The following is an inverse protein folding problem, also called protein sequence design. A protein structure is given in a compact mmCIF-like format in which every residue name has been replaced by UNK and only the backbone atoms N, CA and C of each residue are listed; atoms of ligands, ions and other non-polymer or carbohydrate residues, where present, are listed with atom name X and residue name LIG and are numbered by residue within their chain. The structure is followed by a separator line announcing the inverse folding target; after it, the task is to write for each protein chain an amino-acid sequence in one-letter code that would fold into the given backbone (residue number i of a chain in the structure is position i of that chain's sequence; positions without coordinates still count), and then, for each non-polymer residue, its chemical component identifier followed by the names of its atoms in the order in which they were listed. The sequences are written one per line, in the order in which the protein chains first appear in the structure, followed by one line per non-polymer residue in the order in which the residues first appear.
data_IF_640720121267
#
_entry.id   IF_640720121267
#
_cell.length_a   1.000
_cell.length_b   1.000
_cell.length_c   1.000
_cell.angle_alpha   90.00
_cell.angle_beta   90.00
_cell.angle_gamma   90.00
#
_symmetry.space_group_name_H-M   'P 1'
#
loop_
_entity.id
_entity.type
_entity.pdbx_description
1 polymer ?
#
# COMPACT_ATOMS: atom_id res chain seq x y z
N UNK A 1 31.40 39.75 -43.10
CA UNK A 1 29.63 39.58 -43.35
C UNK A 1 29.12 37.84 -43.06
N UNK A 2 30.30 36.73 -42.84
CA UNK A 2 30.18 35.40 -42.69
C UNK A 2 30.32 35.19 -41.88
N UNK A 3 30.77 35.41 -40.52
CA UNK A 3 31.18 35.12 -39.22
C UNK A 3 30.18 34.90 -38.18
N UNK A 4 29.10 36.14 -38.39
CA UNK A 4 27.59 36.09 -38.00
C UNK A 4 26.53 34.90 -38.46
N UNK A 5 27.06 34.79 -39.30
CA UNK A 5 25.83 33.47 -40.50
C UNK A 5 26.84 32.25 -39.31
N UNK A 6 28.05 31.70 -39.58
CA UNK A 6 28.55 30.30 -38.79
C UNK A 6 27.78 30.25 -37.55
N UNK A 7 28.54 31.79 -36.89
CA UNK A 7 27.96 31.56 -35.55
C UNK A 7 26.20 31.12 -34.69
N UNK A 8 25.42 32.10 -35.84
CA UNK A 8 24.03 31.78 -35.59
C UNK A 8 23.77 30.33 -36.09
N UNK A 9 24.51 29.76 -37.10
CA UNK A 9 24.42 28.21 -37.41
C UNK A 9 24.48 27.04 -36.22
N UNK A 10 25.99 27.05 -35.70
CA UNK A 10 26.43 26.75 -34.79
C UNK A 10 25.59 26.63 -33.80
N UNK A 11 25.41 27.87 -33.20
CA UNK A 11 24.00 27.71 -32.17
C UNK A 11 22.85 27.08 -32.09
N UNK A 12 22.24 27.33 -33.78
CA UNK A 12 21.34 26.52 -33.67
C UNK A 12 20.92 25.09 -33.92
N UNK A 13 22.22 24.26 -34.98
CA UNK A 13 22.57 23.03 -34.15
C UNK A 13 22.98 22.79 -32.56
N UNK A 14 23.44 23.46 -31.73
CA UNK A 14 23.77 23.23 -30.33
C UNK A 14 22.18 23.19 -29.68
N UNK A 15 21.31 24.35 -30.07
CA UNK A 15 19.73 24.08 -29.56
C UNK A 15 19.25 22.79 -29.84
N UNK A 16 19.60 22.59 -31.03
CA UNK A 16 18.83 21.44 -31.86
C UNK A 16 19.30 20.28 -30.76
N UNK A 17 20.26 20.09 -30.91
CA UNK A 17 20.75 19.30 -30.36
C UNK A 17 20.12 19.43 -28.44
N UNK A 18 20.17 20.21 -28.37
CA UNK A 18 19.87 20.53 -26.69
C UNK A 18 17.80 20.18 -26.80
N UNK A 19 17.38 20.73 -27.79
CA UNK A 19 15.63 20.41 -27.45
C UNK A 19 15.43 18.67 -27.60
N UNK A 20 16.42 17.94 -28.63
CA UNK A 20 16.59 16.47 -28.34
C UNK A 20 16.90 15.86 -27.47
N UNK A 21 18.02 16.00 -27.12
CA UNK A 21 18.74 15.90 -25.94
C UNK A 21 17.59 15.57 -24.18
N UNK A 22 17.11 16.96 -24.34
CA UNK A 22 16.76 17.31 -22.90
C UNK A 22 15.17 16.42 -22.61
N UNK A 23 14.64 15.80 -23.21
CA UNK A 23 12.90 15.11 -23.19
C UNK A 23 14.25 13.77 -22.68
N UNK A 24 15.19 13.08 -23.37
CA UNK A 24 16.01 12.09 -22.97
C UNK A 24 16.25 11.87 -21.74
N UNK A 25 16.97 13.04 -20.93
CA UNK A 25 17.58 13.20 -20.09
C UNK A 25 16.44 13.30 -18.85
N UNK A 26 15.60 14.00 -19.39
CA UNK A 26 14.33 13.94 -18.20
C UNK A 26 13.43 12.98 -18.05
N UNK A 27 13.47 11.85 -19.28
CA UNK A 27 12.31 10.74 -18.87
C UNK A 27 12.83 9.63 -18.56
N UNK A 28 14.36 9.53 -18.73
CA UNK A 28 15.68 8.98 -17.46
C UNK A 28 15.61 9.48 -16.09
N UNK A 29 15.51 10.49 -15.95
CA UNK A 29 15.55 10.83 -14.60
C UNK A 29 14.26 11.19 -13.74
N UNK A 30 13.32 11.26 -14.53
CA UNK A 30 11.64 11.48 -13.61
C UNK A 30 10.84 10.30 -14.10
N UNK A 31 11.66 9.28 -14.95
CA UNK A 31 11.42 7.72 -14.53
C UNK A 31 11.76 7.01 -13.11
N UNK A 32 13.02 7.42 -12.87
CA UNK A 32 13.63 7.08 -11.41
C UNK A 32 12.73 7.51 -10.48
N UNK A 33 12.21 8.70 -10.31
CA UNK A 33 11.53 9.75 -9.50
C UNK A 33 9.94 8.97 -9.33
N UNK A 34 9.38 8.90 -10.33
CA UNK A 34 8.39 8.18 -10.26
C UNK A 34 8.05 6.89 -9.88
N UNK A 35 9.40 6.59 -10.59
CA UNK A 35 9.81 4.63 -10.53
C UNK A 35 10.43 4.73 -9.18
N UNK A 36 10.13 5.08 -7.82
CA UNK A 36 10.40 4.63 -6.86
C UNK A 36 9.51 3.28 -6.62
N UNK A 37 10.24 2.59 -7.44
CA UNK A 37 9.10 0.88 -6.93
C UNK A 37 9.58 1.04 -5.32
N UNK A 38 8.36 1.34 -4.63
CA UNK A 38 7.81 0.95 -3.28
C UNK A 38 8.03 -0.13 -3.71
N UNK A 39 9.41 -0.93 -3.22
CA UNK A 39 9.65 -2.26 -2.76
C UNK A 39 8.64 -2.74 -1.55
N UNK A 40 7.55 -2.63 -1.74
CA UNK A 40 6.82 -2.88 -0.42
C UNK A 40 6.85 -4.41 -0.82
N UNK A 41 7.92 -5.16 0.57
CA UNK A 41 7.32 -6.65 0.65
C UNK A 41 6.15 -7.41 0.07
N UNK A 42 5.13 -6.55 0.10
CA UNK A 42 3.98 -7.03 0.20
C UNK A 42 3.03 -6.13 -0.86
N UNK A 43 2.20 -6.41 -1.26
CA UNK A 43 0.53 -5.47 -1.72
C UNK A 43 -0.53 -5.91 -1.13
N UNK A 44 -0.82 -4.62 -0.64
CA UNK A 44 -2.05 -4.28 0.53
C UNK A 44 -3.38 -4.40 -0.30
N UNK A 45 -3.82 -5.12 -0.95
CA UNK A 45 -5.05 -5.02 -1.44
C UNK A 45 -6.75 -4.74 -0.43
N UNK A 46 -7.19 -3.57 -0.05
CA UNK A 46 -8.53 -3.20 0.68
C UNK A 46 -9.40 -3.70 -0.10
N UNK A 47 -10.51 -4.34 0.54
CA UNK A 47 -11.43 -4.75 -0.08
C UNK A 47 -12.95 -4.28 0.96
N UNK A 48 -12.53 -3.22 1.82
CA UNK A 48 -13.32 -2.42 2.17
C UNK A 48 -14.56 -1.94 1.73
N UNK A 49 -14.65 -1.56 0.50
CA UNK A 49 -15.70 -1.18 -0.10
C UNK A 49 -16.53 -2.33 -0.07
N UNK A 50 -16.90 -3.23 0.03
CA UNK A 50 -17.65 -4.54 0.05
C UNK A 50 -18.67 -4.33 1.83
N UNK A 51 -18.06 -3.22 2.42
CA UNK A 51 -18.29 -2.99 3.50
C UNK A 51 -19.39 -1.97 4.03
N UNK A 52 -20.42 -1.95 4.11
CA UNK A 52 -21.04 -0.29 4.63
C UNK A 52 -20.35 0.00 6.16
N UNK A 53 -20.01 1.38 5.60
CA UNK A 53 -19.86 2.04 7.25
C UNK A 53 -18.64 1.47 7.14
N UNK A 54 -17.53 1.24 6.80
CA UNK A 54 -16.23 0.62 7.08
C UNK A 54 -15.09 1.81 6.14
N UNK A 55 -14.37 2.31 6.50
CA UNK A 55 -13.49 3.12 6.07
C UNK A 55 -11.97 3.02 6.11
N UNK A 56 -11.31 3.02 4.92
CA UNK A 56 -9.36 2.40 5.14
C UNK A 56 -8.76 3.72 4.86
N UNK A 57 -7.28 3.92 5.19
CA UNK A 57 -6.38 4.90 5.11
C UNK A 57 -5.30 4.21 5.59
N UNK A 58 -4.22 4.85 4.49
CA UNK A 58 -3.17 4.29 4.96
C UNK A 58 -1.92 5.84 5.06
N UNK A 59 -1.42 5.77 5.98
CA UNK A 59 0.04 6.69 6.43
C UNK A 59 1.10 6.10 6.08
N UNK A 60 1.82 5.98 4.90
CA UNK A 60 3.04 5.94 4.91
C UNK A 60 2.99 4.13 5.44
N UNK A 61 3.29 3.53 6.63
CA UNK A 61 3.29 2.09 6.98
C UNK A 61 2.46 1.46 7.92
N UNK A 62 1.78 2.81 8.51
CA UNK A 62 0.95 2.25 9.47
C UNK A 62 -0.79 2.28 8.52
N UNK A 63 -1.54 1.96 8.98
CA UNK A 63 -2.87 1.34 8.07
C UNK A 63 -3.91 1.54 9.63
N UNK A 64 -5.08 2.24 9.01
CA UNK A 64 -5.85 2.52 9.85
C UNK A 64 -7.71 2.02 9.18
N UNK A 65 -8.13 1.37 9.80
CA UNK A 65 -9.58 0.94 9.76
C UNK A 65 -10.50 1.41 10.35
N UNK A 66 -11.60 2.36 10.34
CA UNK A 66 -12.89 2.86 10.94
C UNK A 66 -13.87 2.27 10.91
N UNK A 67 -14.78 1.69 11.58
CA UNK A 67 -16.10 1.05 10.81
C UNK A 67 -17.14 1.57 12.48
N UNK A 68 -18.11 1.65 11.67
CA UNK A 68 -19.23 1.99 12.66
C UNK A 68 -19.92 1.03 12.66
N UNK A 69 -20.25 0.53 14.48
CA UNK A 69 -20.94 -1.13 14.95
C UNK A 69 -21.88 -1.34 14.62
N UNK A 70 -22.56 -1.99 13.75
CA UNK A 70 -24.17 -2.18 13.61
C UNK A 70 -25.02 -2.88 14.63
N UNK A 71 -23.92 -3.67 15.40
CA UNK A 71 -24.60 -4.48 16.58
C UNK A 71 -23.40 -5.05 17.83
N UNK A 72 -23.76 -5.46 18.91
CA UNK A 72 -22.92 -5.80 20.05
C UNK A 72 -21.44 -6.38 20.05
N UNK A 73 -21.30 -7.53 18.61
CA UNK A 73 -20.34 -8.56 18.26
C UNK A 73 -20.38 -8.26 16.82
N UNK A 74 -19.48 -8.18 16.18
CA UNK A 74 -19.42 -7.94 14.45
C UNK A 74 -17.61 -8.62 14.32
N UNK A 75 -18.09 -9.50 13.43
CA UNK A 75 -16.72 -9.82 12.18
C UNK A 75 -16.95 -9.35 10.97
N UNK A 76 -15.95 -8.81 10.36
CA UNK A 76 -15.67 -8.61 8.94
C UNK A 76 -14.59 -9.45 8.49
N UNK A 77 -14.92 -10.58 7.92
CA UNK A 77 -14.09 -11.56 6.81
C UNK A 77 -13.66 -11.03 5.92
N UNK A 78 -12.30 -11.41 5.52
CA UNK A 78 -11.44 -10.75 4.11
C UNK A 78 -11.74 -9.61 4.18
N UNK A 79 -11.90 -7.97 4.69
CA UNK A 79 -11.72 -6.61 4.91
C UNK A 79 -10.09 -6.64 4.18
N UNK A 80 -9.28 -6.55 4.05
CA UNK A 80 -7.78 -6.81 3.48
C UNK A 80 -7.47 -8.56 3.04
N UNK A 81 -6.39 -7.81 1.97
CA UNK A 81 -5.85 -8.84 1.26
C UNK A 81 -4.11 -8.35 0.97
N UNK A 82 -3.79 -9.69 1.79
CA UNK A 82 -1.94 -9.01 1.79
C UNK A 82 -1.57 -10.00 0.99
N UNK A 83 -1.08 -9.81 -0.22
CA UNK A 83 -0.51 -10.39 -1.49
C UNK A 83 0.89 -10.91 -0.88
N UNK A 84 2.00 -12.13 -1.74
CA UNK A 84 3.00 -11.86 -1.15
C UNK A 84 3.30 -11.97 -3.15
N UNK A 85 4.28 -10.18 -3.41
CA UNK A 85 4.63 -10.25 -4.56
C UNK A 85 5.78 -11.20 -4.98
N UNK A 86 6.81 -12.22 -3.95
CA UNK A 86 8.18 -12.14 -3.83
C UNK A 86 8.02 -13.62 -4.24
N UNK A 87 8.96 -13.99 -5.17
CA UNK A 87 9.76 -15.74 -5.10
C UNK A 87 9.87 -16.25 -4.18
N UNK A 88 9.59 -15.94 -2.96
CA UNK A 88 10.53 -16.76 -1.73
C UNK A 88 8.84 -16.63 -0.70
N UNK A 89 8.95 -17.76 -0.27
CA UNK A 89 7.57 -17.66 1.43
C UNK A 89 8.42 -16.72 2.24
N UNK A 90 7.02 -15.76 2.69
CA UNK A 90 7.52 -14.97 3.47
C UNK A 90 6.64 -14.80 4.42
N UNK A 91 7.02 -14.46 5.97
CA UNK A 91 6.22 -14.62 7.68
C UNK A 91 5.67 -13.06 7.43
N UNK A 92 4.74 -12.41 7.77
CA UNK A 92 3.52 -11.46 7.79
C UNK A 92 3.57 -11.83 9.14
N UNK A 93 3.48 -10.65 9.78
CA UNK A 93 3.01 -10.16 10.98
C UNK A 93 2.04 -9.18 11.52
N UNK A 94 0.72 -9.60 11.96
CA UNK A 94 -0.06 -8.08 12.44
C UNK A 94 0.13 -7.70 13.68
N UNK A 95 0.70 -6.16 13.70
CA UNK A 95 0.89 -5.74 15.14
C UNK A 95 -0.24 -4.51 14.57
N UNK A 96 -1.25 -4.62 16.09
CA UNK A 96 -2.45 -3.16 16.11
C UNK A 96 -1.74 -2.27 16.87
N UNK A 97 -1.38 -1.47 16.65
CA UNK A 97 -0.68 -0.34 17.34
C UNK A 97 -1.69 0.70 18.17
N UNK A 98 -3.28 1.19 17.94
CA UNK A 98 -4.06 1.37 18.42
C UNK A 98 -5.60 0.58 18.48
N UNK A 99 -6.56 0.60 19.02
CA UNK A 99 -7.96 0.12 18.87
C UNK A 99 -8.38 -0.74 19.75
N UNK A 100 -9.62 -1.51 19.84
CA UNK A 100 -10.59 -2.18 20.70
C UNK A 100 -10.66 -3.48 20.33
N UNK A 101 -10.06 -3.11 18.65
CA UNK A 101 -10.58 -4.15 17.29
C UNK A 101 -9.36 -5.34 17.33
N UNK A 102 -9.90 -6.87 17.18
CA UNK A 102 -9.01 -7.25 16.77
C UNK A 102 -8.89 -7.54 15.21
N UNK A 103 -7.47 -7.47 14.42
CA UNK A 103 -7.03 -8.15 13.26
C UNK A 103 -6.83 -9.46 12.95
N UNK A 104 -7.13 -10.47 12.36
CA UNK A 104 -5.91 -11.51 12.35
C UNK A 104 -6.46 -11.77 10.91
N UNK A 105 -5.28 -12.78 10.72
CA UNK A 105 -5.13 -13.74 9.32
C UNK A 105 -6.23 -14.76 8.98
N UNK A 106 -6.86 -14.36 7.78
CA UNK A 106 -7.56 -15.99 7.70
C UNK A 106 -9.56 -15.12 8.00
N UNK A 107 -10.08 -16.12 7.90
CA UNK A 107 -11.35 -15.79 8.08
C UNK A 107 -12.28 -16.58 9.23
N UNK A 108 -11.45 -17.49 9.73
CA UNK A 108 -11.63 -17.85 10.95
C UNK A 108 -12.03 -17.18 12.23
N UNK A 109 -12.90 -16.74 12.97
CA UNK A 109 -13.10 -15.50 14.26
C UNK A 109 -12.64 -16.37 15.60
N UNK A 110 -12.65 -17.81 15.19
CA UNK A 110 -12.15 -18.63 16.84
C UNK A 110 -10.79 -18.97 16.33
N UNK A 111 -10.04 -18.32 15.32
CA UNK A 111 -8.70 -18.24 15.26
C UNK A 111 -7.80 -17.41 14.79
N UNK A 112 -7.81 -16.23 16.11
CA UNK A 112 -7.10 -15.60 15.10
C UNK A 112 -5.69 -14.91 15.33
N UNK A 113 -5.05 -15.55 14.62
CA UNK A 113 -3.92 -15.45 13.66
C UNK A 113 -3.28 -14.11 13.46
N UNK A 114 -2.58 -13.58 14.75
CA UNK A 114 -1.22 -12.38 14.41
C UNK A 114 -0.31 -12.61 13.55
N UNK A 115 -0.31 -13.78 12.82
CA UNK A 115 1.18 -14.50 12.21
C UNK A 115 0.47 -15.21 11.24
N UNK A 116 1.34 -15.17 10.11
CA UNK A 116 1.03 -15.88 8.82
C UNK A 116 2.28 -16.01 7.67
N UNK A 117 2.72 -17.64 7.81
CA UNK A 117 3.68 -17.98 6.40
C UNK A 117 3.21 -18.29 5.01
N UNK A 118 3.18 -17.04 4.29
CA UNK A 118 2.42 -17.06 2.59
C UNK A 118 3.46 -17.12 1.54
N UNK A 119 3.71 -18.70 1.08
CA UNK A 119 3.68 -18.92 0.06
C UNK A 119 4.04 -17.80 -0.91
N UNK A 120 5.31 -18.23 -2.05
CA UNK A 120 5.74 -17.12 -3.18
C UNK A 120 3.85 -16.97 -4.13
N UNK A 121 3.99 -15.60 -4.29
CA UNK A 121 2.97 -15.41 -5.00
C UNK A 121 1.47 -15.76 -4.81
N UNK A 122 1.05 -15.82 -3.13
CA UNK A 122 -0.20 -16.16 -2.70
C UNK A 122 -0.17 -15.28 -2.24
N UNK A 123 -1.86 -14.83 -1.78
CA UNK A 123 -2.52 -14.21 -1.40
C UNK A 123 -3.69 -14.80 0.04
N UNK A 124 -3.32 -13.73 0.80
CA UNK A 124 -3.77 -14.26 2.94
C UNK A 124 -4.95 -12.85 3.01
N UNK A 125 -5.78 -13.42 3.28
CA UNK A 125 -7.47 -12.57 3.51
C UNK A 125 -6.68 -11.98 5.34
N UNK A 126 -6.89 -10.75 5.68
CA UNK A 126 -6.76 -10.15 7.16
C UNK A 126 -8.55 -9.88 7.29
N UNK A 127 -8.64 -10.24 7.97
CA UNK A 127 -10.25 -10.63 9.29
C UNK A 127 -10.37 -9.23 10.08
N UNK A 128 -11.29 -8.57 10.61
CA UNK A 128 -11.44 -7.35 12.04
C UNK A 128 -12.38 -8.43 12.35
N UNK A 129 -12.53 -8.33 13.83
CA UNK A 129 -13.31 -8.18 14.79
C UNK A 129 -13.50 -7.75 15.63
N UNK A 130 -14.74 -6.76 16.10
CA UNK A 130 -14.87 -6.07 17.05
C UNK A 130 -15.53 -6.79 17.88
N UNK A 131 -15.30 -6.91 19.62
CA UNK A 131 -15.49 -7.73 20.42
C UNK A 131 -16.53 -7.20 21.12
N UNK A 132 -17.79 -7.48 21.77
CA UNK A 132 -18.47 -7.23 22.99
C UNK A 132 -18.39 -5.54 23.45
N UNK A 133 -17.38 -6.47 24.22
CA UNK A 133 -16.57 -4.82 25.41
C UNK A 133 -16.31 -3.45 24.79
N UNK A 134 -16.35 -3.58 23.26
CA UNK A 134 -15.52 -2.71 22.44
C UNK A 134 -16.85 -1.19 22.32
N UNK A 135 -16.75 -0.41 23.12
CA UNK A 135 -18.34 0.32 24.23
C UNK A 135 -17.89 2.02 22.91
N UNK A 136 -18.39 2.06 21.79
CA UNK A 136 -18.09 3.19 20.74
C UNK A 136 -18.86 2.69 19.63
N UNK A 137 -19.85 3.65 18.99
CA UNK A 137 -20.41 4.02 17.94
C UNK A 137 -19.86 3.92 16.60
N UNK A 138 -18.55 4.25 16.83
CA UNK A 138 -17.76 4.35 15.92
C UNK A 138 -16.17 3.38 16.60
N UNK A 139 -15.70 2.38 15.52
CA UNK A 139 -14.14 2.09 16.38
C UNK A 139 -13.10 2.65 15.21
N UNK A 140 -11.88 2.71 15.93
CA UNK A 140 -10.98 2.70 14.78
C UNK A 140 -9.63 1.55 15.34
N UNK A 141 -9.37 0.72 14.15
CA UNK A 141 -8.05 0.07 14.84
C UNK A 141 -6.79 0.72 13.51
N UNK A 142 -5.51 1.17 14.62
CA UNK A 142 -4.65 0.79 13.77
C UNK A 142 -3.55 0.21 13.67
N UNK A 143 -2.89 -0.46 12.56
CA UNK A 143 -1.65 -1.31 13.11
C UNK A 143 -1.16 -1.16 11.66
N UNK A 144 0.37 -2.32 12.10
CA UNK A 144 1.22 -2.09 10.91
C UNK A 144 1.30 -3.78 10.49
N UNK A 145 2.15 -3.95 9.56
CA UNK A 145 2.46 -5.38 9.11
C UNK A 145 4.28 -5.38 8.91
N UNK A 146 4.47 -6.40 9.55
CA UNK A 146 5.80 -6.51 9.70
C UNK A 146 6.41 -7.76 9.02
N UNK A 147 7.82 -7.93 8.49
CA UNK A 147 8.29 -9.57 7.72
C UNK A 147 9.24 -9.67 8.85
N UNK A 148 9.14 -11.13 8.79
CA UNK A 148 9.98 -11.52 9.62
C UNK A 148 11.17 -12.59 9.09
#
# INVERSE_FOLDING_TARGET
MNYTKILLNFLAVVLLIGLIATPFYFARNFAKVAGVKSSSPYLLVSQIEKFPNITFSQSSDAYRISLAKQGPSQAFLGVLIINNPTDRTQTYSLEVTSGQNSLFFGEDPNNLLTSIMAPSLTSVPVSLYSPEEASGESQTVEFQIHIN
#
